data_IF_225610995634
#
_entry.id   IF_225610995634
#
_cell.length_a   1.000
_cell.length_b   1.000
_cell.length_c   1.000
_cell.angle_alpha   90.00
_cell.angle_beta   90.00
_cell.angle_gamma   90.00
#
_symmetry.space_group_name_H-M   'P 1'
#
loop_
_entity.id
_entity.type
_entity.pdbx_description
1 polymer ?
#
# COMPACT_ATOMS: atom_id res chain seq x y z
N UNK A 1 -4.67 -1.46 -8.20
CA UNK A 1 -4.94 -3.20 -7.90
C UNK A 1 -5.65 -4.18 -9.28
N UNK A 2 -5.37 -3.63 -10.12
CA UNK A 2 -5.59 -4.45 -11.27
C UNK A 2 -4.32 -4.71 -11.72
N UNK A 3 -3.67 -3.55 -11.80
CA UNK A 3 -2.01 -3.40 -12.47
C UNK A 3 -1.34 -3.46 -11.59
N UNK A 4 -1.41 -4.09 -10.54
CA UNK A 4 -0.48 -5.22 -9.42
C UNK A 4 -0.94 -6.38 -9.55
N UNK A 5 -1.58 -7.03 -10.34
CA UNK A 5 -2.05 -8.57 -10.88
C UNK A 5 -1.04 -8.20 -11.98
N UNK A 6 -1.35 -7.92 -13.07
CA UNK A 6 -0.69 -7.86 -14.55
C UNK A 6 0.66 -7.43 -14.51
N UNK A 7 1.17 -7.16 -13.08
CA UNK A 7 2.76 -6.56 -13.17
C UNK A 7 3.24 -8.07 -12.28
N UNK A 8 2.56 -8.89 -11.51
CA UNK A 8 2.83 -10.08 -11.00
C UNK A 8 1.92 -11.26 -11.52
N UNK A 9 2.05 -11.67 -12.39
CA UNK A 9 1.25 -13.13 -12.96
C UNK A 9 1.67 -14.14 -12.02
N UNK A 10 2.26 -14.55 -11.43
CA UNK A 10 1.83 -15.38 -10.00
C UNK A 10 0.65 -14.91 -9.08
N UNK A 11 0.65 -13.44 -9.06
CA UNK A 11 -0.27 -13.51 -7.86
C UNK A 11 -1.70 -13.72 -8.30
N UNK A 12 -2.24 -14.10 -7.35
CA UNK A 12 -4.18 -14.30 -7.49
C UNK A 12 -5.06 -13.01 -6.60
N UNK A 13 -4.03 -12.53 -5.57
CA UNK A 13 -4.68 -11.54 -4.59
C UNK A 13 -3.66 -10.25 -4.69
N UNK A 14 -4.73 -8.94 -4.47
CA UNK A 14 -3.82 -8.04 -4.27
C UNK A 14 -4.45 -7.69 -2.65
N UNK A 15 -3.75 -7.04 -1.97
CA UNK A 15 -4.62 -6.29 -0.90
C UNK A 15 -3.74 -4.81 -1.44
N UNK A 16 -4.29 -3.70 0.23
CA UNK A 16 -3.72 -2.48 0.33
C UNK A 16 -3.56 -2.04 1.47
N UNK A 17 -3.13 -0.92 1.83
CA UNK A 17 -3.07 0.17 2.98
C UNK A 17 -4.55 0.57 3.02
N UNK A 18 -5.46 0.33 4.80
CA UNK A 18 -6.66 1.46 4.80
C UNK A 18 -6.45 2.18 5.48
N UNK A 19 -6.83 3.23 5.06
CA UNK A 19 -7.59 4.34 5.66
C UNK A 19 -8.58 4.34 6.84
N UNK A 20 -8.59 4.36 8.28
CA UNK A 20 -9.75 4.43 8.86
C UNK A 20 -10.15 5.62 8.96
N UNK A 21 -11.20 6.16 8.57
CA UNK A 21 -11.80 7.54 9.25
C UNK A 21 -13.46 7.56 10.44
N UNK A 22 -13.40 8.32 10.93
CA UNK A 22 -14.60 8.32 11.81
C UNK A 22 -15.87 8.85 10.91
N UNK A 23 -17.31 9.09 11.82
CA UNK A 23 -17.98 9.52 11.21
C UNK A 23 -18.29 10.46 10.57
N UNK A 24 -17.33 11.26 10.64
CA UNK A 24 -17.26 12.79 10.14
C UNK A 24 -16.34 12.49 8.87
N UNK A 25 -15.98 11.50 8.63
CA UNK A 25 -14.73 11.42 7.39
C UNK A 25 -13.34 11.78 7.77
N UNK A 26 -13.11 12.16 9.09
CA UNK A 26 -11.89 12.68 9.50
C UNK A 26 -10.42 11.52 9.81
N UNK A 27 -9.71 11.46 9.72
CA UNK A 27 -8.62 10.26 9.24
C UNK A 27 -8.46 10.13 11.00
N UNK A 28 -8.31 8.46 11.41
CA UNK A 28 -7.50 8.50 12.93
C UNK A 28 -6.81 7.17 12.41
N UNK A 29 -6.70 6.39 11.49
CA UNK A 29 -5.17 5.55 11.55
C UNK A 29 -5.17 4.86 9.97
N UNK A 30 -3.72 4.25 10.06
CA UNK A 30 -3.72 3.67 8.46
C UNK A 30 -3.67 2.25 9.36
N UNK A 31 -4.25 1.31 8.66
CA UNK A 31 -4.05 -0.10 8.87
C UNK A 31 -3.67 -0.80 7.78
N UNK A 32 -3.03 -2.35 7.88
CA UNK A 32 -2.12 -2.71 7.18
C UNK A 32 -0.72 -2.28 7.30
N UNK A 33 -0.80 -1.22 6.88
CA UNK A 33 0.32 -0.50 6.49
C UNK A 33 2.31 -1.42 5.88
N UNK A 34 1.34 -1.61 4.56
CA UNK A 34 1.90 -3.07 3.92
C UNK A 34 3.64 -3.03 3.86
N UNK A 35 4.39 -1.38 3.67
CA UNK A 35 5.32 -1.23 4.13
C UNK A 35 6.16 -1.81 5.11
N UNK A 36 5.70 -1.82 6.38
CA UNK A 36 6.26 -2.62 7.70
C UNK A 36 5.72 -3.86 7.67
N UNK A 37 4.07 -4.07 7.47
CA UNK A 37 3.71 -5.49 8.11
C UNK A 37 3.47 -6.82 6.91
N UNK A 38 3.91 -6.62 5.83
CA UNK A 38 3.54 -7.35 4.77
C UNK A 38 4.35 -8.55 4.21
N UNK A 39 5.88 -8.89 5.41
CA UNK A 39 6.11 -9.62 5.45
C UNK A 39 6.56 -10.71 7.16
N UNK A 40 6.36 -9.37 8.32
CA UNK A 40 6.37 -10.20 9.27
C UNK A 40 5.08 -10.64 9.54
N UNK A 41 4.16 -10.51 8.36
CA UNK A 41 2.93 -11.10 8.54
C UNK A 41 2.43 -11.69 7.41
N UNK A 42 3.50 -12.45 6.85
CA UNK A 42 2.70 -13.32 6.07
C UNK A 42 1.85 -14.41 6.48
N UNK A 43 2.39 -14.91 7.27
CA UNK A 43 0.93 -15.69 8.43
C UNK A 43 0.21 -15.24 8.56
N UNK A 44 0.39 -13.74 9.57
CA UNK A 44 -0.65 -12.85 10.16
C UNK A 44 -1.41 -12.24 8.54
N UNK A 45 -0.96 -11.61 7.79
CA UNK A 45 -2.10 -12.05 6.45
C UNK A 45 -2.85 -13.05 5.81
N UNK A 46 -2.35 -13.95 6.39
CA UNK A 46 -3.17 -15.05 6.28
C UNK A 46 -3.91 -15.53 6.79
N UNK A 47 -3.87 -15.06 8.40
CA UNK A 47 -4.83 -15.19 9.24
C UNK A 47 -5.45 -13.66 9.50
N UNK A 48 -5.53 -12.68 8.90
CA UNK A 48 -6.04 -11.09 9.36
C UNK A 48 -6.37 -10.71 8.00
N UNK A 49 -6.00 -10.68 6.91
CA UNK A 49 -6.23 -10.40 5.23
C UNK A 49 -7.55 -10.60 4.72
N UNK A 50 -8.12 -11.36 5.94
CA UNK A 50 -9.36 -11.28 5.58
C UNK A 50 -10.58 -10.88 7.03
N UNK A 51 -10.15 -10.05 7.83
CA UNK A 51 -10.66 -9.13 8.68
C UNK A 51 -11.12 -8.38 8.44
N UNK A 52 -12.01 -7.99 7.01
CA UNK A 52 -11.80 -7.02 6.56
C UNK A 52 -11.31 -5.84 5.70
N UNK A 53 -10.34 -6.43 5.21
CA UNK A 53 -9.66 -5.82 4.30
C UNK A 53 -9.52 -6.11 2.96
N UNK A 54 -9.43 -4.33 2.79
CA UNK A 54 -9.83 -4.43 0.99
C UNK A 54 -8.65 -5.47 0.28
N UNK A 55 -9.46 -6.24 -0.67
CA UNK A 55 -8.86 -7.38 -1.27
C UNK A 55 -9.65 -7.89 -2.52
N UNK A 56 -8.47 -7.61 -3.54
CA UNK A 56 -9.41 -8.09 -4.81
C UNK A 56 -8.23 -9.41 -5.44
N UNK A 57 -9.05 -10.30 -5.61
CA UNK A 57 -8.86 -12.00 -5.57
C UNK A 57 -9.27 -12.46 -7.24
N UNK A 58 -8.53 -13.02 -7.40
CA UNK A 58 -8.81 -14.00 -8.29
C UNK A 58 -10.01 -15.22 -8.30
N UNK A 59 -11.32 -14.78 -9.10
CA UNK A 59 -12.21 -15.83 -8.73
C UNK A 59 -11.97 -17.59 -8.43
N UNK A 60 -10.70 -18.22 -9.40
CA UNK A 60 -10.71 -19.52 -8.80
C UNK A 60 -10.39 -19.49 -7.60
N UNK A 61 -9.49 -18.99 -6.38
CA UNK A 61 -9.43 -19.11 -5.55
C UNK A 61 -10.36 -19.00 -4.56
N UNK A 62 -11.46 -18.14 -4.99
CA UNK A 62 -12.56 -18.50 -3.72
C UNK A 62 -13.63 -20.14 -4.03
N UNK A 63 -13.66 -19.99 -5.42
CA UNK A 63 -14.17 -21.47 -5.43
C UNK A 63 -12.87 -22.34 -5.25
N UNK A 64 -11.99 -22.52 -5.08
CA UNK A 64 -11.35 -23.49 -4.45
C UNK A 64 -11.16 -23.60 -3.26
N UNK A 65 -10.71 -22.56 -2.38
CA UNK A 65 -11.34 -22.61 -1.10
C UNK A 65 -12.71 -22.79 -0.33
N UNK A 66 -13.68 -23.14 -1.32
CA UNK A 66 -14.65 -23.48 -0.93
C UNK A 66 -16.07 -23.14 -0.89
N UNK A 67 -15.52 -21.10 -0.55
CA UNK A 67 -17.00 -20.19 -0.45
C UNK A 67 -16.93 -19.97 0.92
N UNK A 68 -17.40 -19.28 1.23
CA UNK A 68 -18.26 -18.89 2.33
C UNK A 68 -18.84 -19.93 3.41
N UNK A 69 -18.76 -20.05 5.25
CA UNK A 69 -19.36 -20.72 5.86
C UNK A 69 -20.54 -19.85 6.40
N UNK A 70 -22.07 -20.19 5.61
CA UNK A 70 -23.39 -19.69 5.97
C UNK A 70 -23.83 -19.50 7.21
N UNK A 71 -23.64 -20.52 7.71
CA UNK A 71 -24.18 -20.65 9.56
C UNK A 71 -23.17 -19.73 10.34
N UNK A 72 -21.99 -19.15 10.09
CA UNK A 72 -21.24 -18.41 10.90
C UNK A 72 -22.22 -16.70 11.01
N UNK A 73 -22.80 -16.29 11.86
CA UNK A 73 -23.63 -14.62 12.46
C UNK A 73 -22.19 -13.83 12.55
N UNK A 74 -21.00 -14.28 12.36
CA UNK A 74 -20.05 -13.07 12.38
C UNK A 74 -18.19 -14.00 11.91
N UNK A 75 -17.81 -12.74 11.06
CA UNK A 75 -16.39 -13.39 10.61
C UNK A 75 -16.68 -14.73 9.87
N UNK A 76 -17.37 -14.24 8.83
CA UNK A 76 -17.45 -15.18 7.20
C UNK A 76 -15.73 -15.36 6.37
N UNK A 77 -15.84 -13.56 7.11
CA UNK A 77 -14.24 -13.30 6.25
C UNK A 77 -13.24 -13.71 6.83
N UNK A 78 -12.75 -13.74 8.18
CA UNK A 78 -12.28 -14.73 8.17
C UNK A 78 -11.48 -15.91 8.08
N UNK A 79 -13.28 -17.15 8.08
CA UNK A 79 -13.38 -18.43 7.53
C UNK A 79 -13.06 -18.46 6.46
N UNK A 80 -13.38 -17.70 5.43
CA UNK A 80 -12.85 -17.96 3.70
C UNK A 80 -11.52 -17.62 4.01
N UNK A 81 -10.79 -16.68 4.42
CA UNK A 81 -9.07 -16.14 4.44
C UNK A 81 -8.63 -17.47 4.66
N UNK A 82 -8.86 -18.23 6.16
CA UNK A 82 -8.03 -19.17 6.81
C UNK A 82 -8.22 -20.43 5.65
N UNK A 83 -9.48 -20.61 4.89
CA UNK A 83 -9.07 -21.76 3.80
C UNK A 83 -8.86 -21.23 2.68
N UNK A 84 -8.50 -19.82 2.38
CA UNK A 84 -7.75 -19.48 1.05
C UNK A 84 -6.23 -19.67 1.01
N UNK A 85 -5.74 -20.10 2.49
CA UNK A 85 -3.95 -19.57 2.51
C UNK A 85 -3.10 -20.77 1.53
N UNK A 86 -4.12 -22.07 1.47
CA UNK A 86 -3.55 -23.02 0.53
C UNK A 86 -3.41 -22.35 -1.03
N UNK A 87 -4.12 -21.45 -1.29
CA UNK A 87 -4.70 -21.09 -3.14
C UNK A 87 -4.34 -19.68 -3.18
N UNK A 88 -3.65 -19.43 -2.45
CA UNK A 88 -4.02 -17.85 -2.79
C UNK A 88 -2.47 -17.44 -2.46
N UNK A 89 -1.82 -16.38 -3.50
CA UNK A 89 -0.23 -15.89 -3.74
C UNK A 89 -1.03 -14.10 -3.65
N UNK A 90 -0.34 -13.55 -2.53
CA UNK A 90 -0.85 -12.16 -2.13
C UNK A 90 0.27 -11.17 -2.55
N UNK A 91 -0.16 -10.12 -3.12
CA UNK A 91 0.94 -9.00 -3.83
C UNK A 91 0.34 -7.78 -2.90
N UNK A 92 1.24 -6.93 -2.05
CA UNK A 92 0.53 -5.72 -1.56
C UNK A 92 0.75 -4.42 -2.12
N UNK A 93 -0.16 -3.51 -1.90
CA UNK A 93 0.33 -2.35 -2.60
C UNK A 93 -0.31 -0.94 -1.54
N UNK A 94 0.89 -0.53 -1.47
CA UNK A 94 1.66 0.40 -0.12
C UNK A 94 0.57 1.94 -0.34
N UNK A 95 -0.50 1.75 -0.95
CA UNK A 95 -1.11 2.86 -1.07
C UNK A 95 -2.68 2.58 -0.28
N UNK A 96 -3.28 3.66 -0.34
CA UNK A 96 -4.60 4.35 0.49
C UNK A 96 -5.95 3.97 -0.24
N UNK A 97 -5.81 2.51 -0.43
CA UNK A 97 -7.06 2.42 -1.59
C UNK A 97 -8.56 2.29 -1.00
N UNK A 98 -8.33 2.30 0.03
CA UNK A 98 -9.80 1.70 0.53
C UNK A 98 -9.90 2.49 1.96
N UNK A 99 -10.91 2.90 1.91
CA UNK A 99 -11.78 3.76 3.04
C UNK A 99 -12.27 3.20 4.04
N UNK A 100 -12.59 2.89 5.57
CA UNK A 100 -13.12 2.45 6.25
C UNK A 100 -13.68 3.14 7.30
N UNK A 101 -14.95 3.23 6.94
CA UNK A 101 -15.75 4.48 8.17
C UNK A 101 -16.08 3.39 9.23
N UNK A 102 -15.45 4.12 10.56
CA UNK A 102 -15.83 3.32 11.71
C UNK A 102 -17.08 4.51 12.51
N UNK A 103 -18.18 3.75 12.97
CA UNK A 103 -19.07 3.95 13.44
C UNK A 103 -19.76 3.29 14.41
N UNK A 104 -20.29 4.03 15.40
CA UNK A 104 -20.80 3.21 17.06
C UNK A 104 -22.16 2.12 16.39
N UNK A 105 -22.22 0.95 17.26
CA UNK A 105 -23.19 0.17 16.68
C UNK A 105 -23.13 -0.95 15.81
N UNK A 106 -21.55 -1.06 15.13
CA UNK A 106 -21.43 -1.97 14.01
C UNK A 106 -21.49 -3.02 14.18
N UNK A 107 -20.94 -3.53 12.96
CA UNK A 107 -21.54 -5.53 13.64
C UNK A 107 -19.90 -6.36 14.61
N UNK A 108 -19.04 -5.59 13.62
CA UNK A 108 -18.00 -5.66 14.48
C UNK A 108 -17.42 -5.37 15.57
N UNK A 109 -18.27 -4.21 16.77
CA UNK A 109 -18.30 -3.99 17.88
C UNK A 109 -19.68 -5.32 18.51
N UNK A 110 -20.35 -5.52 17.82
CA UNK A 110 -21.34 -6.43 18.23
C UNK A 110 -21.15 -7.88 18.46
N UNK A 111 -20.27 -8.05 17.42
CA UNK A 111 -19.76 -9.70 17.29
C UNK A 111 -18.57 -10.14 18.38
N UNK A 112 -18.57 -9.29 19.71
CA UNK A 112 -17.60 -9.75 20.52
C UNK A 112 -17.72 -10.57 21.34
N UNK A 113 -19.57 -11.00 22.17
CA UNK A 113 -19.66 -11.84 22.49
C UNK A 113 -19.68 -12.99 21.99
N UNK A 114 -20.46 -13.07 20.47
CA UNK A 114 -20.27 -14.08 19.89
C UNK A 114 -18.96 -15.07 19.50
N UNK A 115 -17.95 -14.30 19.67
CA UNK A 115 -16.40 -14.65 19.10
C UNK A 115 -15.61 -15.04 20.78
N UNK A 116 -16.64 -15.00 21.61
CA UNK A 116 -16.09 -15.66 22.65
C UNK A 116 -17.19 -17.11 23.05
N UNK A 117 -18.08 -17.18 22.16
CA UNK A 117 -18.70 -18.48 22.24
C UNK A 117 -17.92 -19.87 22.31
N UNK A 118 -18.15 -21.60 22.82
CA UNK A 118 -17.54 -22.22 22.36
C UNK A 118 -17.46 -22.77 21.10
N UNK A 119 -18.68 -22.79 20.76
CA UNK A 119 -18.69 -22.91 18.60
C UNK A 119 -18.15 -21.85 18.19
N UNK A 120 -17.95 -20.69 18.18
CA UNK A 120 -16.84 -20.14 17.61
C UNK A 120 -15.63 -20.63 17.60
N UNK A 121 -15.20 -20.66 18.87
CA UNK A 121 -13.87 -21.38 19.32
C UNK A 121 -13.44 -22.56 18.88
N UNK A 122 -14.22 -23.32 19.05
CA UNK A 122 -14.24 -24.77 18.05
C UNK A 122 -13.92 -24.61 16.85
N UNK A 123 -14.71 -24.00 16.09
CA UNK A 123 -15.19 -24.04 14.47
C UNK A 123 -13.38 -23.38 14.14
N UNK A 124 -13.05 -22.34 14.87
CA UNK A 124 -11.32 -22.06 13.91
C UNK A 124 -10.34 -22.70 14.28
N UNK A 125 -10.56 -23.59 16.15
CA UNK A 125 -9.85 -24.35 16.15
C UNK A 125 -9.76 -25.28 14.91
N UNK A 126 -10.79 -26.11 14.85
CA UNK A 126 -10.58 -27.07 13.53
C UNK A 126 -10.52 -26.53 12.00
N UNK A 127 -10.73 -25.41 11.83
CA UNK A 127 -10.64 -24.78 10.83
C UNK A 127 -8.55 -24.08 10.48
N UNK A 128 -8.07 -24.36 11.97
CA UNK A 128 -6.83 -23.72 11.72
C UNK A 128 -5.95 -25.74 11.56
N UNK A 129 -6.35 -26.06 12.51
CA UNK A 129 -5.74 -27.59 12.34
C UNK A 129 -5.60 -28.63 10.57
N UNK A 130 -6.85 -27.82 10.39
CA UNK A 130 -7.24 -28.26 9.12
C UNK A 130 -6.01 -27.66 7.65
N UNK A 131 -5.91 -26.27 8.01
CA UNK A 131 -5.36 -25.43 6.67
C UNK A 131 -3.70 -25.07 7.32
N UNK A 132 -3.51 -24.96 8.69
CA UNK A 132 -2.08 -25.10 9.06
C UNK A 132 -1.17 -26.05 9.78
N UNK A 133 -0.10 -26.32 9.37
CA UNK A 133 0.76 -27.22 9.72
C UNK A 133 1.30 -26.11 10.66
N UNK A 134 2.37 -26.55 11.97
CA UNK A 134 3.06 -25.97 13.39
C UNK A 134 4.12 -24.75 12.70
N UNK A 135 4.80 -25.42 11.41
CA UNK A 135 5.82 -24.43 10.53
C UNK A 135 5.31 -23.29 10.03
N UNK A 136 3.90 -23.42 9.55
CA UNK A 136 3.44 -21.92 9.41
C UNK A 136 2.98 -21.01 10.31
N UNK A 137 3.73 -21.09 11.58
CA UNK A 137 3.52 -20.54 12.64
C UNK A 137 4.70 -19.86 12.90
N UNK A 138 6.06 -20.46 11.79
CA UNK A 138 7.17 -19.93 12.16
C UNK A 138 7.57 -18.47 10.96
N UNK A 139 8.40 -17.55 11.66
CA UNK A 139 8.76 -16.65 10.68
C UNK A 139 10.20 -16.79 10.64
N UNK A 140 10.26 -16.32 9.21
CA UNK A 140 11.51 -16.24 8.36
C UNK A 140 11.95 -14.62 8.62
N UNK A 141 13.19 -14.89 9.83
CA UNK A 141 13.68 -13.82 10.14
C UNK A 141 14.70 -13.05 9.84
N UNK A 142 15.04 -13.82 8.65
CA UNK A 142 16.16 -13.18 7.58
C UNK A 142 15.51 -12.60 6.14
N UNK A 143 14.26 -13.16 5.81
CA UNK A 143 13.45 -12.15 4.87
C UNK A 143 12.38 -11.05 5.81
N UNK A 144 12.48 -11.71 7.19
CA UNK A 144 11.94 -9.79 7.23
C UNK A 144 12.50 -8.90 7.56
N UNK A 145 14.15 -9.47 7.71
CA UNK A 145 14.84 -8.08 7.69
C UNK A 145 15.54 -7.57 6.95
N UNK A 146 15.75 -8.27 5.69
CA UNK A 146 15.69 -7.97 4.29
C UNK A 146 14.80 -6.72 3.79
N UNK A 147 13.41 -7.12 4.07
CA UNK A 147 12.40 -6.39 3.62
C UNK A 147 12.25 -5.29 4.17
N UNK A 148 12.19 -5.34 5.45
CA UNK A 148 12.61 -3.35 6.60
C UNK A 148 13.80 -3.06 5.73
N UNK A 149 14.49 -3.41 5.03
CA UNK A 149 15.73 -2.78 4.39
C UNK A 149 15.08 -2.00 2.71
N UNK A 150 14.22 -2.99 2.58
CA UNK A 150 13.70 -2.13 1.05
C UNK A 150 12.23 -1.87 1.32
N UNK A 151 11.71 -1.84 2.49
CA UNK A 151 10.63 -0.55 2.56
C UNK A 151 11.17 0.73 3.05
N UNK A 152 12.55 0.50 3.77
CA UNK A 152 13.54 2.11 3.91
C UNK A 152 13.54 2.37 2.67
N UNK A 153 14.09 1.51 1.66
CA UNK A 153 14.22 2.05 0.55
C UNK A 153 13.52 2.84 0.01
N UNK A 154 12.03 2.24 -0.30
CA UNK A 154 11.02 2.38 -0.87
C UNK A 154 10.40 3.57 -0.34
N UNK A 155 10.06 4.23 1.01
CA UNK A 155 9.95 5.06 2.31
C UNK A 155 10.75 7.04 1.09
N UNK A 156 12.17 5.90 0.88
CA UNK A 156 13.07 7.00 0.22
C UNK A 156 12.50 7.35 -0.60
N UNK A 157 12.55 6.38 -1.51
CA UNK A 157 12.02 6.58 -3.28
C UNK A 157 10.41 7.26 -3.29
N UNK A 158 9.97 6.94 -2.24
CA UNK A 158 8.42 8.05 -1.93
C UNK A 158 8.78 9.25 -1.89
N UNK A 159 9.50 9.80 -0.91
CA UNK A 159 9.83 11.21 0.03
C UNK A 159 10.65 11.35 -1.63
N UNK A 160 11.30 11.26 -2.01
CA UNK A 160 11.99 11.22 -3.66
C UNK A 160 11.03 11.68 -4.63
N UNK A 161 9.51 10.68 -5.09
CA UNK A 161 8.71 11.47 -5.99
C UNK A 161 7.93 12.35 -5.43
N UNK A 162 7.82 13.00 -4.22
CA UNK A 162 6.65 13.95 -3.27
C UNK A 162 7.47 14.58 -3.71
N UNK A 163 9.00 14.96 -3.14
CA UNK A 163 10.09 16.25 -3.59
C UNK A 163 9.69 16.80 -4.73
N UNK A 164 9.85 16.04 -5.99
CA UNK A 164 9.50 15.65 -7.38
C UNK A 164 8.41 16.39 -7.70
N UNK A 165 7.19 16.15 -7.12
CA UNK A 165 5.95 16.70 -7.24
C UNK A 165 6.08 17.85 -6.86
N UNK A 166 6.24 18.51 -6.13
CA UNK A 166 6.68 19.71 -5.16
C UNK A 166 7.45 20.40 -6.00
N UNK A 167 8.04 20.12 -6.57
CA UNK A 167 9.03 20.96 -7.44
C UNK A 167 8.80 21.32 -8.54
N UNK A 168 8.02 20.66 -9.34
CA UNK A 168 7.29 20.49 -10.52
C UNK A 168 5.64 21.78 -10.43
N UNK A 169 5.42 21.71 -8.82
CA UNK A 169 4.17 22.88 -8.81
C UNK A 169 4.64 24.15 -8.45
N UNK A 170 6.09 24.48 -8.19
CA UNK A 170 6.82 25.53 -7.92
C UNK A 170 7.41 25.99 -9.32
N UNK A 171 7.96 24.79 -10.26
CA UNK A 171 7.94 25.53 -11.66
C UNK A 171 6.81 25.98 -12.40
N UNK A 172 5.40 25.54 -12.12
CA UNK A 172 4.10 25.93 -12.68
C UNK A 172 3.75 27.63 -11.90
N UNK A 173 4.46 27.84 -10.94
CA UNK A 173 3.43 29.26 -9.96
C UNK A 173 4.81 29.27 -10.61
N UNK A 174 6.35 29.55 -11.30
CA UNK A 174 7.37 30.47 -11.55
C UNK A 174 6.63 31.14 -13.12
N UNK A 175 6.38 29.82 -14.03
CA UNK A 175 5.99 30.31 -14.72
C UNK A 175 4.10 31.59 -14.88
N UNK A 176 3.45 30.94 -13.91
CA UNK A 176 2.83 31.90 -13.87
C UNK A 176 2.89 33.50 -12.94
N UNK A 177 4.47 33.51 -12.96
CA UNK A 177 4.89 34.85 -12.51
C UNK A 177 4.46 34.61 -11.25
N UNK A 178 4.16 33.58 -10.24
CA UNK A 178 4.37 33.87 -8.77
C UNK A 178 5.75 33.10 -8.51
N UNK A 179 6.52 34.12 -8.68
CA UNK A 179 8.11 33.65 -8.50
C UNK A 179 8.22 33.41 -6.54
N UNK A 180 7.75 34.69 -5.59
CA UNK A 180 7.80 34.17 -4.29
C UNK A 180 6.86 33.35 -4.08
N UNK A 181 5.82 32.82 -4.32
CA UNK A 181 5.39 31.63 -3.95
C UNK A 181 6.44 30.18 -4.34
N UNK A 182 6.59 30.12 -5.77
CA UNK A 182 7.38 29.22 -6.11
C UNK A 182 8.22 28.68 -5.03
N UNK A 183 9.88 29.75 -5.00
CA UNK A 183 10.67 29.52 -4.10
C UNK A 183 10.35 29.63 -2.70
N UNK A 184 9.18 29.31 -2.58
CA UNK A 184 8.39 29.23 -0.40
C UNK A 184 8.33 27.88 -0.98
N UNK A 185 8.31 27.34 -2.13
CA UNK A 185 7.72 25.32 -1.87
C UNK A 185 9.01 24.60 -1.98
N UNK A 186 10.30 25.31 -1.94
CA UNK A 186 11.69 24.88 -1.97
C UNK A 186 11.98 23.84 -0.82
N UNK A 187 11.82 24.71 0.33
CA UNK A 187 12.07 23.75 2.06
C UNK A 187 11.38 22.77 2.26
N UNK A 188 9.84 22.44 1.52
CA UNK A 188 8.93 21.07 1.54
C UNK A 188 9.65 20.49 0.49
N UNK A 189 10.11 20.35 -0.53
CA UNK A 189 11.31 19.56 -1.02
C UNK A 189 11.95 18.90 -0.69
N UNK A 190 12.92 20.17 0.15
CA UNK A 190 13.94 19.99 0.65
C UNK A 190 14.12 18.84 2.07
N UNK A 191 13.18 19.30 3.07
CA UNK A 191 12.89 18.47 3.85
C UNK A 191 12.36 16.93 3.15
N UNK A 192 11.74 16.47 2.55
CA UNK A 192 11.52 15.27 1.94
C UNK A 192 13.03 14.64 1.09
N UNK A 193 13.58 15.50 1.18
CA UNK A 193 14.74 14.22 0.04
C UNK A 193 15.67 15.01 -0.01
N UNK A 194 16.31 15.54 1.61
CA UNK A 194 17.66 15.93 1.45
C UNK A 194 18.78 16.19 0.53
N UNK A 195 18.95 15.24 0.08
CA UNK A 195 20.27 14.53 -0.93
C UNK A 195 19.72 14.97 -2.04
N UNK A 196 18.92 15.56 -2.68
CA UNK A 196 18.75 16.67 -4.05
C UNK A 196 19.49 17.74 -4.06
N UNK A 197 19.86 17.88 -4.73
CA UNK A 197 20.98 19.40 -5.27
C UNK A 197 19.56 20.68 -5.74
N UNK A 198 19.41 21.31 -4.17
CA UNK A 198 17.88 22.07 -4.67
C UNK A 198 18.64 23.50 -4.90
N UNK A 199 20.10 23.82 -4.93
CA UNK A 199 20.70 25.41 -5.31
C UNK A 199 20.88 25.39 -6.87
N UNK A 200 20.69 24.34 -7.40
CA UNK A 200 20.48 24.46 -9.03
C UNK A 200 19.19 24.96 -9.65
N UNK A 201 18.28 24.01 -8.75
CA UNK A 201 16.92 24.55 -8.97
C UNK A 201 16.45 25.96 -8.15
N UNK A 202 16.69 26.28 -7.24
CA UNK A 202 16.58 28.15 -6.72
C UNK A 202 17.04 29.17 -7.72
N UNK A 203 18.49 28.65 -8.15
CA UNK A 203 18.84 29.41 -9.24
C UNK A 203 17.75 29.77 -10.30
N UNK A 204 17.62 28.81 -11.14
CA UNK A 204 16.91 28.63 -12.10
C UNK A 204 15.54 29.44 -12.55
N UNK A 205 14.57 29.16 -10.88
CA UNK A 205 13.40 30.00 -10.82
C UNK A 205 13.89 31.69 -10.64
N UNK A 206 15.15 31.93 -9.81
CA UNK A 206 15.48 33.09 -10.01
C UNK A 206 15.75 33.45 -11.42
N UNK A 207 16.70 32.77 -12.03
CA UNK A 207 16.90 33.13 -13.84
C UNK A 207 15.82 33.57 -14.83
N UNK A 208 14.67 33.22 -14.11
CA UNK A 208 13.45 33.90 -14.73
C UNK A 208 12.90 32.85 -15.58
N UNK A 209 13.13 31.66 -16.02
CA UNK A 209 12.69 30.71 -16.67
C UNK A 209 11.39 30.91 -17.73
N UNK A 210 11.35 31.25 -19.49
CA UNK A 210 10.15 31.46 -19.55
C UNK A 210 9.76 30.16 -20.76
N UNK A 211 10.80 29.24 -21.19
CA UNK A 211 10.59 28.03 -22.32
C UNK A 211 10.33 27.20 -21.20
N UNK A 212 9.74 26.02 -21.42
CA UNK A 212 9.26 25.00 -20.69
C UNK A 212 9.76 23.96 -21.42
N UNK A 213 10.11 24.06 -22.93
CA UNK A 213 10.84 22.85 -23.81
C UNK A 213 12.06 22.89 -23.84
N UNK A 214 12.84 23.66 -23.64
CA UNK A 214 14.29 23.22 -23.12
C UNK A 214 14.67 22.65 -21.63
N UNK A 215 13.60 22.46 -20.73
CA UNK A 215 13.73 22.20 -19.39
C UNK A 215 13.11 20.48 -19.21
N UNK A 216 12.08 19.89 -19.98
CA UNK A 216 12.08 18.80 -19.96
C UNK A 216 13.16 17.98 -20.76
N UNK A 217 14.07 18.45 -21.37
CA UNK A 217 15.03 17.68 -21.49
C UNK A 217 16.28 17.76 -19.91
N UNK A 218 16.58 19.05 -19.89
CA UNK A 218 17.25 18.60 -18.96
C UNK A 218 16.82 17.93 -16.95
N UNK A 219 15.50 18.27 -16.97
CA UNK A 219 14.93 17.74 -16.08
C UNK A 219 15.01 15.98 -16.17
N UNK A 220 15.02 15.32 -17.34
CA UNK A 220 15.00 13.73 -17.45
C UNK A 220 16.58 13.63 -17.26
N UNK A 221 17.56 14.47 -17.46
CA UNK A 221 19.21 14.32 -17.11
C UNK A 221 19.42 14.25 -15.79
N UNK A 222 18.53 15.08 -14.89
CA UNK A 222 18.66 15.23 -13.37
C UNK A 222 17.76 13.74 -12.72
N UNK A 223 16.51 13.54 -12.91
CA UNK A 223 15.53 12.46 -12.60
C UNK A 223 16.15 11.33 -13.26
N UNK A 224 16.97 10.94 -14.14
CA UNK A 224 16.00 9.90 -14.54
C UNK A 224 16.50 8.16 -13.75
N UNK A 225 16.20 8.80 -12.57
CA UNK A 225 15.38 7.73 -11.43
C UNK A 225 14.16 7.64 -11.14
N UNK A 226 13.19 8.21 -12.05
CA UNK A 226 12.22 8.52 -11.74
C UNK A 226 10.99 8.28 -12.82
N UNK A 227 11.71 7.70 -13.99
CA UNK A 227 10.71 7.59 -15.53
C UNK A 227 11.14 5.94 -15.68
N UNK A 228 11.29 4.80 -14.99
CA UNK A 228 11.58 3.94 -15.43
C UNK A 228 10.03 2.85 -15.83
N UNK A 229 9.09 3.42 -15.62
CA UNK A 229 7.09 3.03 -16.08
C UNK A 229 7.05 3.34 -17.03
N UNK A 230 7.12 4.11 -17.93
CA UNK A 230 6.50 4.26 -19.45
C UNK A 230 8.10 4.47 -20.17
N UNK A 231 7.83 3.44 -21.27
CA UNK A 231 8.67 2.73 -22.36
C UNK A 231 9.27 1.54 -22.23
N UNK A 232 8.71 0.43 -21.96
CA UNK A 232 9.49 -0.57 -22.72
C UNK A 232 7.69 -1.03 -23.31
N UNK A 233 7.59 -0.20 -24.30
CA UNK A 233 6.88 -0.91 -25.16
C UNK A 233 8.26 -1.26 -26.35
N UNK A 234 8.12 -2.61 -26.33
CA UNK A 234 9.30 -3.15 -27.66
C UNK A 234 8.91 -2.97 -29.07
N UNK A 235 9.68 -2.35 -29.33
CA UNK A 235 9.74 -2.09 -30.89
C UNK A 235 10.39 -2.66 -31.38
N UNK A 236 10.21 -4.24 -31.86
CA UNK A 236 10.40 -5.12 -32.29
C UNK A 236 9.61 -5.91 -32.84
#
# INVERSE_FOLDING_TARGET
>A
MVKALERNPAANAVVCDILRVDSEDRPRSVWLNLLADYYLKKNELFRVAFGGIPCLIRRDVFLAAGLHEESLRASSDRDIGVKMVKHINIVGVPERLYMYREHGGNITSNSRAYKRSPEYREHFRRLAARYFAPEDYLNDWAEVRRFQDLAADYAVERRRKYANTILRCALQLAVLGRKKEALAELPKAAFLAPEVNYSAFAALLRLGFRDLRNFWVNMNCWFKYAYDDYFLVDVC
#
